data_IF_458938570598
#
_entry.id   IF_458938570598
#
_cell.length_a   1.000
_cell.length_b   1.000
_cell.length_c   1.000
_cell.angle_alpha   90.00
_cell.angle_beta   90.00
_cell.angle_gamma   90.00
#
_symmetry.space_group_name_H-M   'P 1'
#
loop_
_entity.id
_entity.type
_entity.pdbx_description
1 polymer ?
#
# COMPACT_ATOMS: atom_id res chain seq x y z
N UNK A 1 18.68 -13.80 -9.35
CA UNK A 1 18.16 -12.16 -9.16
C UNK A 1 16.62 -12.68 -9.72
N UNK A 2 15.56 -11.72 -9.01
CA UNK A 2 14.40 -11.93 -8.47
C UNK A 2 13.63 -11.16 -10.18
N UNK A 3 12.85 -12.06 -10.96
CA UNK A 3 11.77 -12.09 -11.86
C UNK A 3 11.24 -10.46 -11.39
N UNK A 4 11.33 -9.59 -12.46
CA UNK A 4 10.56 -8.41 -12.49
C UNK A 4 9.71 -8.09 -13.52
N UNK A 5 8.85 -7.44 -13.56
CA UNK A 5 7.70 -6.89 -14.53
C UNK A 5 7.36 -5.32 -14.07
N UNK A 6 7.84 -4.20 -14.95
CA UNK A 6 7.77 -3.27 -14.63
C UNK A 6 5.93 -3.38 -15.64
N UNK A 7 5.28 -2.26 -15.51
CA UNK A 7 3.71 -2.06 -15.68
C UNK A 7 2.96 -0.30 -15.31
N UNK A 8 2.46 -0.07 -16.27
CA UNK A 8 2.06 1.15 -16.40
C UNK A 8 0.97 0.95 -14.89
N UNK A 9 0.52 2.18 -14.45
CA UNK A 9 -0.68 2.29 -13.54
C UNK A 9 -1.92 2.09 -14.29
N UNK A 10 -1.88 1.93 -15.55
CA UNK A 10 -3.30 2.00 -15.96
C UNK A 10 -3.82 0.41 -16.21
N UNK A 11 -2.36 -0.20 -15.93
CA UNK A 11 -2.84 -2.24 -16.25
C UNK A 11 -2.49 -2.71 -14.58
N UNK A 12 -2.81 -1.80 -13.65
CA UNK A 12 -2.56 -2.39 -12.33
C UNK A 12 -3.96 -3.61 -12.00
N UNK A 13 -4.84 -3.45 -12.84
CA UNK A 13 -6.38 -4.64 -12.48
C UNK A 13 -5.87 -5.67 -13.08
N UNK A 14 -5.07 -5.66 -14.08
CA UNK A 14 -4.65 -7.70 -14.69
C UNK A 14 -3.93 -7.61 -13.54
N UNK A 15 -2.90 -6.85 -13.41
CA UNK A 15 -1.69 -7.67 -12.41
C UNK A 15 -1.88 -7.57 -11.35
N UNK A 16 -3.13 -7.37 -11.00
CA UNK A 16 -3.55 -7.64 -8.94
C UNK A 16 -4.39 -8.94 -9.13
N UNK A 17 -5.03 -9.02 -10.53
CA UNK A 17 -6.01 -10.30 -10.62
C UNK A 17 -4.75 -11.26 -10.61
N UNK A 18 -3.67 -11.41 -11.58
CA UNK A 18 -2.74 -12.88 -11.47
C UNK A 18 -1.76 -12.82 -10.32
N UNK A 19 -2.02 -11.69 -9.21
CA UNK A 19 -1.12 -11.82 -8.30
C UNK A 19 -1.53 -13.31 -6.88
N UNK A 20 -0.54 -13.26 -6.10
CA UNK A 20 -1.32 -13.67 -4.76
C UNK A 20 -1.71 -13.16 -3.79
N UNK A 21 -0.76 -12.04 -3.42
CA UNK A 21 -0.92 -10.80 -2.63
C UNK A 21 -0.42 -9.48 -3.14
N UNK A 22 -0.50 -9.00 -2.41
CA UNK A 22 -0.20 -6.99 -2.64
C UNK A 22 0.38 -6.42 -1.78
N UNK A 23 1.91 -6.36 -1.99
CA UNK A 23 3.23 -5.65 -0.71
C UNK A 23 2.92 -4.68 -1.30
N UNK A 24 3.09 -3.11 -0.32
CA UNK A 24 3.43 -2.00 -1.03
C UNK A 24 4.09 -1.48 0.60
N UNK A 25 4.93 -0.57 0.02
CA UNK A 25 5.58 0.47 1.83
C UNK A 25 4.52 0.89 1.83
N UNK A 26 5.21 2.18 2.76
CA UNK A 26 4.30 2.91 3.54
C UNK A 26 5.26 4.30 3.80
N UNK A 27 4.81 5.09 3.74
CA UNK A 27 5.77 6.65 4.42
C UNK A 27 5.24 7.00 5.66
N UNK A 28 4.14 6.69 6.29
CA UNK A 28 3.48 6.90 7.65
C UNK A 28 1.99 5.80 8.07
N UNK A 29 2.10 5.33 9.24
CA UNK A 29 0.89 4.66 9.54
C UNK A 29 0.60 5.82 10.39
N UNK A 30 -1.14 5.64 10.89
CA UNK A 30 -1.76 6.06 11.90
C UNK A 30 -2.28 5.12 12.71
N UNK A 31 -3.42 5.40 13.53
CA UNK A 31 -3.67 4.41 14.58
C UNK A 31 -4.69 3.40 13.42
N UNK A 32 -5.23 3.83 12.84
CA UNK A 32 -6.65 3.00 12.05
C UNK A 32 -6.42 2.84 10.32
N UNK A 33 -4.80 3.61 10.07
CA UNK A 33 -4.70 3.24 8.71
C UNK A 33 -3.18 3.60 8.10
N UNK A 34 -2.90 4.28 6.52
CA UNK A 34 -1.21 4.03 6.53
C UNK A 34 -1.55 5.33 5.35
N UNK A 35 -0.23 5.92 5.35
CA UNK A 35 0.20 6.94 4.42
C UNK A 35 0.77 6.70 3.21
N UNK A 36 0.79 6.53 1.88
CA UNK A 36 1.53 6.62 1.08
C UNK A 36 1.84 6.79 -0.42
N UNK A 37 2.06 6.82 -0.77
CA UNK A 37 2.40 7.60 -2.48
C UNK A 37 1.22 7.28 -3.23
N UNK A 38 0.32 8.46 -4.09
CA UNK A 38 -0.55 8.37 -5.14
C UNK A 38 -0.66 6.76 -5.93
N UNK A 39 -1.61 6.31 -6.27
CA UNK A 39 -1.85 5.41 -6.71
C UNK A 39 -2.00 3.97 -5.86
N UNK A 40 -1.20 4.32 -4.78
CA UNK A 40 -1.77 2.57 -3.52
C UNK A 40 -3.21 2.44 -3.14
N UNK A 41 -3.81 4.13 -3.37
CA UNK A 41 -5.44 3.64 -2.95
C UNK A 41 -5.94 3.18 -3.65
N UNK A 42 -5.90 2.92 -5.15
CA UNK A 42 -6.18 1.84 -6.22
C UNK A 42 -5.84 0.51 -6.29
N UNK A 43 -4.68 0.40 -6.01
CA UNK A 43 -4.33 -0.83 -5.77
C UNK A 43 -4.90 -1.54 -4.49
N UNK A 44 -5.06 -1.03 -3.40
CA UNK A 44 -5.77 -1.25 -2.25
C UNK A 44 -7.31 -1.96 -2.60
N UNK A 45 -8.19 -0.72 -3.20
CA UNK A 45 -9.24 -1.04 -3.82
C UNK A 45 -9.70 -2.28 -4.24
N UNK A 46 -8.53 -2.42 -5.62
CA UNK A 46 -8.56 -3.57 -6.59
C UNK A 46 -8.67 -4.87 -5.46
N UNK A 47 -6.97 -4.69 -5.05
CA UNK A 47 -6.79 -6.04 -3.40
C UNK A 47 -7.94 -6.17 -2.70
N UNK A 48 -8.79 -5.42 -2.64
CA UNK A 48 -10.54 -5.35 -1.44
C UNK A 48 -11.33 -6.53 -2.39
N UNK A 49 -11.48 -5.98 -3.62
CA UNK A 49 -12.82 -6.08 -4.42
C UNK A 49 -12.06 -7.65 -5.27
N UNK A 50 -11.12 -7.39 -5.20
CA UNK A 50 -10.52 -9.13 -6.35
C UNK A 50 -10.11 -10.22 -4.79
N UNK A 51 -10.33 -10.04 -3.44
CA UNK A 51 -10.21 -10.49 -2.42
C UNK A 51 -8.74 -10.98 -1.97
N UNK A 52 -7.76 -10.72 -2.81
CA UNK A 52 -6.77 -10.63 -2.50
C UNK A 52 -6.06 -9.89 -0.80
N UNK A 53 -5.44 -10.93 -0.68
CA UNK A 53 -4.26 -10.08 0.88
C UNK A 53 -3.59 -8.71 0.47
N UNK A 54 -3.53 -7.52 1.29
CA UNK A 54 -2.84 -6.59 0.95
C UNK A 54 -1.90 -6.68 2.23
N UNK A 55 -0.68 -6.63 1.83
CA UNK A 55 0.47 -6.54 2.91
C UNK A 55 1.31 -4.60 3.37
N UNK A 56 1.27 -4.76 4.46
CA UNK A 56 2.10 -3.09 4.30
C UNK A 56 3.63 -3.33 5.01
N UNK A 57 4.75 -2.95 4.77
CA UNK A 57 5.38 -3.02 5.25
C UNK A 57 6.05 -1.69 5.21
N UNK A 58 6.50 -1.70 6.57
CA UNK A 58 7.71 -0.14 6.77
C UNK A 58 8.02 -0.41 8.70
N UNK A 59 9.06 0.59 8.77
CA UNK A 59 9.39 0.76 9.83
C UNK A 59 8.99 1.39 10.93
N UNK A 60 9.44 1.18 12.20
CA UNK A 60 8.54 1.40 13.72
C UNK A 60 8.18 2.78 13.60
N UNK A 61 9.47 3.63 12.96
CA UNK A 61 9.44 5.21 13.45
C UNK A 61 8.67 5.83 12.54
N UNK A 62 8.13 5.03 11.60
CA UNK A 62 6.99 5.47 10.17
C UNK A 62 5.55 5.75 11.28
N UNK A 63 4.97 4.91 12.10
CA UNK A 63 3.89 4.78 13.32
C UNK A 63 4.07 6.57 14.00
N UNK A 64 2.91 6.80 12.92
CA UNK A 64 2.37 8.48 14.09
C UNK A 64 1.02 8.24 15.16
N UNK A 65 1.92 8.31 16.41
CA UNK A 65 1.12 8.19 17.39
C UNK A 65 0.30 9.60 17.31
N UNK A 66 -1.06 10.06 17.52
CA UNK A 66 -1.68 11.28 17.40
C UNK A 66 -0.83 12.39 18.35
N UNK A 67 -0.51 11.77 19.75
CA UNK A 67 0.36 13.03 20.50
C UNK A 67 1.96 13.52 20.01
N UNK A 68 2.23 13.16 18.50
CA UNK A 68 3.49 13.74 18.52
C UNK A 68 3.40 14.77 17.46
N UNK A 69 1.82 15.49 16.84
CA UNK A 69 1.79 17.00 16.26
C UNK A 69 1.33 17.82 17.30
N UNK A 70 1.72 19.11 17.51
CA UNK A 70 1.09 20.48 17.46
C UNK A 70 0.15 20.66 16.91
N UNK A 71 -1.02 20.58 16.46
CA UNK A 71 -1.67 21.07 16.01
C UNK A 71 -2.22 22.72 16.35
N UNK A 72 -1.08 23.75 15.34
CA UNK A 72 -1.03 24.99 14.92
C UNK A 72 -2.35 25.28 14.31
#
# INVERSE_FOLDING_TARGET
>A
GIKVRLIPDCDIARAVEDCHFVLTGTDRFTETSFINKTGTHAIATLAHVMNKPLYVAGESDKVLLKRTYPVR
#
